data_IF_628863837481
#
_entry.id   IF_628863837481
#
_cell.length_a   1.000
_cell.length_b   1.000
_cell.length_c   1.000
_cell.angle_alpha   90.00
_cell.angle_beta   90.00
_cell.angle_gamma   90.00
#
_symmetry.space_group_name_H-M   'P 1'
#
loop_
_entity.id
_entity.type
_entity.pdbx_description
1 polymer ?
#
# COMPACT_ATOMS: atom_id res chain seq x y z
N UNK A 1 25.59 -24.02 -49.52
CA UNK A 1 25.21 -23.49 -47.91
C UNK A 1 23.99 -23.05 -47.46
N UNK A 2 23.23 -23.90 -47.10
CA UNK A 2 21.00 -23.13 -46.69
C UNK A 2 21.38 -22.60 -45.29
N UNK A 3 20.87 -21.08 -45.12
CA UNK A 3 20.46 -20.02 -44.10
C UNK A 3 19.59 -20.94 -43.67
N UNK A 4 19.52 -21.60 -42.48
CA UNK A 4 18.48 -21.76 -41.35
C UNK A 4 17.89 -20.40 -41.34
N UNK A 5 16.36 -19.94 -41.36
CA UNK A 5 16.13 -19.07 -41.04
C UNK A 5 15.20 -20.02 -39.88
N UNK A 6 15.84 -19.92 -38.70
CA UNK A 6 14.91 -20.12 -37.27
C UNK A 6 13.68 -19.11 -37.08
N UNK A 7 12.45 -19.22 -37.67
CA UNK A 7 11.62 -18.33 -37.44
C UNK A 7 10.80 -19.16 -35.79
N UNK A 8 11.13 -17.99 -35.32
CA UNK A 8 10.22 -17.98 -33.63
C UNK A 8 8.61 -17.88 -33.56
N UNK A 9 7.99 -18.62 -33.84
CA UNK A 9 6.48 -19.03 -33.76
C UNK A 9 6.23 -17.80 -32.27
N UNK A 10 5.72 -16.64 -32.21
CA UNK A 10 4.30 -16.33 -30.76
C UNK A 10 3.78 -17.45 -31.32
N UNK A 11 3.75 -18.32 -30.08
CA UNK A 11 2.30 -18.99 -29.94
C UNK A 11 1.53 -18.37 -28.85
N UNK A 12 0.64 -17.31 -29.65
CA UNK A 12 -0.36 -16.75 -28.72
C UNK A 12 -1.55 -17.79 -28.81
N UNK A 13 -0.99 -18.37 -27.20
CA UNK A 13 -1.95 -19.58 -26.68
C UNK A 13 -3.42 -18.94 -26.37
N UNK A 14 -4.52 -18.71 -26.64
CA UNK A 14 -5.64 -18.09 -26.35
C UNK A 14 -5.85 -19.51 -25.51
N UNK A 15 -5.49 -19.13 -24.53
CA UNK A 15 -6.59 -20.22 -23.31
C UNK A 15 -7.22 -19.11 -22.87
N UNK A 16 -8.75 -19.77 -22.68
CA UNK A 16 -9.65 -18.99 -22.06
C UNK A 16 -9.95 -19.49 -20.57
N UNK A 17 -8.68 -18.56 -20.20
CA UNK A 17 -8.82 -19.03 -18.55
C UNK A 17 -8.50 -17.68 -18.32
N UNK A 18 -10.01 -17.44 -16.96
CA UNK A 18 -10.56 -15.98 -16.25
C UNK A 18 -9.57 -14.98 -16.55
N UNK A 19 -9.86 -14.20 -17.20
CA UNK A 19 -9.62 -12.70 -17.74
C UNK A 19 -9.54 -11.65 -16.42
N UNK A 20 -9.13 -11.94 -14.97
CA UNK A 20 -9.14 -10.98 -14.36
C UNK A 20 -7.57 -10.65 -13.61
N UNK A 21 -7.06 -9.47 -13.31
CA UNK A 21 -6.37 -9.39 -11.99
C UNK A 21 -6.32 -10.71 -11.13
N UNK A 22 -4.92 -10.76 -10.92
CA UNK A 22 -4.27 -11.99 -9.86
C UNK A 22 -4.23 -11.14 -8.52
N UNK A 23 -4.50 -11.65 -7.50
CA UNK A 23 -3.66 -11.53 -6.17
C UNK A 23 -3.09 -12.38 -5.70
N UNK A 24 -1.72 -12.20 -5.30
CA UNK A 24 -1.05 -10.96 -4.96
C UNK A 24 -0.92 -9.85 -6.53
N UNK A 25 -1.18 -8.77 -6.44
CA UNK A 25 -0.95 -7.86 -7.45
C UNK A 25 0.52 -7.82 -7.56
N UNK A 26 1.44 -7.77 -6.77
CA UNK A 26 2.67 -7.64 -7.14
C UNK A 26 3.49 -9.18 -7.32
N UNK A 27 3.94 -9.54 -8.68
CA UNK A 27 4.68 -11.25 -7.86
C UNK A 27 5.74 -11.15 -8.78
N UNK A 28 6.93 -10.12 -8.12
CA UNK A 28 7.93 -10.15 -9.03
C UNK A 28 9.08 -9.40 -7.67
N UNK A 29 8.48 -9.30 -6.51
CA UNK A 29 8.97 -8.89 -5.38
C UNK A 29 8.39 -8.66 -4.46
N UNK A 30 8.73 -9.35 -3.15
CA UNK A 30 7.60 -9.28 -1.56
C UNK A 30 7.75 -7.82 -1.21
N UNK A 31 6.35 -7.64 -1.08
CA UNK A 31 5.67 -6.07 -0.82
C UNK A 31 4.50 -6.26 0.29
N UNK A 32 4.35 -5.15 1.17
CA UNK A 32 4.06 -5.19 2.01
C UNK A 32 3.63 -3.65 2.41
N UNK A 33 2.26 -3.38 3.53
CA UNK A 33 2.10 -1.94 3.66
C UNK A 33 1.53 -0.92 2.75
N UNK A 34 0.64 -1.29 2.12
CA UNK A 34 0.22 -0.48 0.51
C UNK A 34 -0.35 0.98 1.51
N UNK A 35 0.33 1.93 0.63
CA UNK A 35 -0.09 3.67 0.49
C UNK A 35 -0.58 3.37 -1.20
N UNK A 36 -1.76 3.77 -1.45
CA UNK A 36 -2.53 4.25 -2.72
C UNK A 36 -2.82 5.82 -2.53
N UNK A 37 -1.80 6.07 -3.69
CA UNK A 37 -2.40 7.78 -3.96
C UNK A 37 -3.50 7.56 -5.06
N UNK A 38 -3.99 8.40 -5.83
CA UNK A 38 -4.89 8.80 -6.30
C UNK A 38 -4.35 10.32 -7.09
N UNK A 39 -3.74 10.37 -8.20
CA UNK A 39 -3.14 11.61 -8.65
C UNK A 39 -3.83 11.64 -10.06
N UNK A 40 -4.43 13.07 -10.78
CA UNK A 40 -4.81 12.76 -12.15
C UNK A 40 -5.55 11.46 -12.58
N UNK A 41 -5.22 10.67 -13.71
CA UNK A 41 -5.41 9.79 -13.98
C UNK A 41 -4.81 8.00 -13.50
N UNK A 42 -4.11 8.04 -13.01
CA UNK A 42 -3.06 7.41 -12.70
C UNK A 42 -3.08 7.18 -11.05
N UNK A 43 -3.29 5.82 -10.21
CA UNK A 43 -3.08 5.38 -9.17
C UNK A 43 -1.33 4.56 -8.96
N UNK A 44 -1.20 5.48 -7.92
CA UNK A 44 0.25 5.69 -7.61
C UNK A 44 0.44 4.63 -5.80
N UNK A 45 0.91 3.34 -5.98
CA UNK A 45 1.29 2.18 -5.02
C UNK A 45 2.13 2.28 -4.30
N UNK A 46 2.84 2.92 -3.06
CA UNK A 46 3.85 3.08 -2.57
C UNK A 46 3.82 1.72 -1.75
N UNK A 47 4.86 1.33 -1.12
CA UNK A 47 4.92 -0.52 -0.53
C UNK A 47 6.29 -0.17 0.17
N UNK A 48 6.47 -0.59 1.47
CA UNK A 48 7.74 -1.15 1.79
C UNK A 48 8.01 -2.39 0.89
N UNK A 49 9.53 -2.95 1.43
CA UNK A 49 9.70 -4.29 0.42
C UNK A 49 10.35 -5.28 1.55
N UNK A 50 9.49 -6.14 1.70
CA UNK A 50 10.04 -7.49 2.63
C UNK A 50 11.82 -7.90 2.21
N UNK A 51 12.46 -8.34 3.06
CA UNK A 51 14.11 -9.29 2.35
C UNK A 51 13.40 -10.65 2.08
N UNK A 52 14.13 -11.12 0.77
CA UNK A 52 14.27 -11.97 0.45
C UNK A 52 14.60 -13.56 1.29
N UNK A 53 15.56 -13.17 2.11
CA UNK A 53 16.34 -14.37 2.53
C UNK A 53 16.07 -14.08 4.08
N UNK A 54 15.64 -13.12 4.57
CA UNK A 54 15.37 -12.99 5.69
C UNK A 54 13.88 -13.05 7.07
N UNK A 55 14.71 -13.55 7.91
CA UNK A 55 12.71 -13.44 8.94
C UNK A 55 13.15 -11.91 9.76
N UNK A 56 11.53 -11.54 9.69
CA UNK A 56 11.42 -10.30 10.27
C UNK A 56 11.63 -9.05 9.20
N UNK A 57 11.11 -7.85 10.36
CA UNK A 57 10.84 -6.80 9.59
C UNK A 57 12.17 -6.11 8.88
N UNK A 58 12.88 -6.12 8.53
CA UNK A 58 14.31 -5.52 8.31
C UNK A 58 14.25 -5.27 6.35
N UNK A 59 13.57 -3.78 6.56
CA UNK A 59 13.20 -2.94 5.25
C UNK A 59 14.36 -1.74 5.11
N UNK A 60 14.60 -1.66 4.34
CA UNK A 60 15.69 -0.38 3.95
C UNK A 60 15.31 0.44 2.89
N UNK A 61 14.03 0.56 1.94
CA UNK A 61 13.86 0.80 0.67
C UNK A 61 12.41 0.91 0.42
N UNK A 62 11.55 1.54 0.22
CA UNK A 62 10.20 1.98 -0.39
C UNK A 62 10.17 1.73 -1.99
N UNK A 63 9.37 1.27 -2.55
CA UNK A 63 8.66 1.13 -3.98
C UNK A 63 7.90 1.27 -4.51
N UNK A 64 7.51 1.70 -5.40
CA UNK A 64 6.25 2.41 -6.09
C UNK A 64 5.92 1.71 -7.60
N UNK A 65 4.43 1.37 -7.52
CA UNK A 65 3.99 0.99 -8.65
C UNK A 65 2.61 1.68 -9.50
N UNK A 66 2.73 1.65 -10.51
CA UNK A 66 1.42 2.27 -10.71
C UNK A 66 0.55 1.64 -11.74
N UNK A 67 -0.57 2.11 -11.98
CA UNK A 67 -1.46 1.91 -12.72
C UNK A 67 -2.59 2.95 -12.94
N UNK A 68 -2.95 3.11 -14.47
CA UNK A 68 -4.50 3.30 -15.07
C UNK A 68 -5.56 2.65 -15.21
N UNK A 69 -5.31 1.21 -14.97
CA UNK A 69 -6.07 0.24 -15.49
C UNK A 69 -6.87 -0.38 -14.06
N UNK A 70 -6.45 -0.73 -12.79
CA UNK A 70 -6.31 -1.67 -11.91
C UNK A 70 -6.05 -2.94 -12.12
N UNK A 71 -5.41 -3.30 -13.20
CA UNK A 71 -5.18 -4.99 -13.86
C UNK A 71 -4.09 -5.25 -14.26
N UNK A 72 -3.12 -4.01 -14.67
CA UNK A 72 -1.88 -3.93 -14.99
C UNK A 72 -1.26 -3.48 -14.14
N UNK A 73 0.00 -3.04 -13.77
CA UNK A 73 0.68 -2.63 -12.80
C UNK A 73 2.52 -2.67 -13.33
N UNK A 74 2.56 -0.85 -13.41
CA UNK A 74 4.16 -0.88 -13.88
C UNK A 74 5.09 -0.63 -12.89
N UNK A 75 6.02 -1.51 -12.58
CA UNK A 75 6.95 -1.41 -11.29
C UNK A 75 7.96 -0.31 -11.50
N UNK A 76 8.29 0.73 -10.98
CA UNK A 76 8.43 1.83 -11.05
C UNK A 76 9.95 2.11 -10.39
N UNK A 77 10.44 0.98 -10.06
CA UNK A 77 11.19 0.96 -8.94
C UNK A 77 11.68 1.41 -7.22
N UNK A 78 12.68 1.16 -7.05
CA UNK A 78 13.15 1.96 -5.43
C UNK A 78 13.08 3.51 -5.75
N UNK A 79 11.74 4.04 -5.16
CA UNK A 79 11.63 5.91 -5.27
C UNK A 79 12.14 6.08 -3.92
N UNK A 80 12.36 5.92 -3.03
CA UNK A 80 13.01 6.61 -1.44
C UNK A 80 13.94 5.22 -0.93
N UNK A 81 14.40 5.65 0.30
CA UNK A 81 15.19 4.78 1.14
C UNK A 81 15.71 5.10 2.31
N UNK A 82 16.20 4.83 3.19
CA UNK A 82 16.72 4.95 4.99
C UNK A 82 17.62 6.14 4.43
N UNK A 83 18.40 5.94 3.30
CA UNK A 83 19.51 6.83 2.96
C UNK A 83 19.19 8.57 2.60
N UNK A 84 17.75 8.53 2.64
CA UNK A 84 17.17 10.08 2.42
C UNK A 84 16.72 11.00 3.41
N UNK A 85 17.00 9.68 4.67
CA UNK A 85 16.89 10.18 5.92
C UNK A 85 18.25 10.37 6.72
N UNK A 86 19.03 11.53 6.73
CA UNK A 86 20.45 11.24 7.40
C UNK A 86 20.38 11.04 8.87
N UNK A 87 19.61 10.89 9.61
CA UNK A 87 19.15 10.51 11.02
C UNK A 87 18.85 8.77 11.04
N UNK A 88 18.58 8.13 9.90
CA UNK A 88 18.01 6.54 9.98
C UNK A 88 19.37 6.41 10.31
N UNK A 89 18.86 5.19 11.25
CA UNK A 89 19.65 3.90 11.36
C UNK A 89 19.72 2.39 9.32
N UNK A 90 20.00 1.51 9.91
CA UNK A 90 20.27 0.81 8.60
C UNK A 90 18.86 -0.16 8.57
N UNK A 91 17.57 -0.05 9.72
CA UNK A 91 16.47 -0.38 9.26
C UNK A 91 15.45 0.20 9.49
N UNK A 92 13.95 -0.19 8.84
CA UNK A 92 12.65 0.44 9.74
C UNK A 92 12.20 1.23 8.22
N UNK A 93 12.48 0.83 7.23
CA UNK A 93 11.84 1.14 6.08
C UNK A 93 10.48 0.81 5.92
N UNK A 94 9.68 0.74 7.19
CA UNK A 94 8.09 -0.04 6.99
C UNK A 94 7.13 0.93 6.47
N UNK A 95 6.11 1.01 6.83
CA UNK A 95 4.29 1.46 5.82
C UNK A 95 4.47 3.43 5.63
N UNK A 96 4.86 3.42 4.43
CA UNK A 96 4.77 4.73 4.11
C UNK A 96 3.71 4.98 3.78
N UNK A 97 3.22 6.79 4.22
CA UNK A 97 2.00 7.24 3.16
C UNK A 97 2.60 8.46 2.50
N UNK A 98 2.16 8.62 1.38
CA UNK A 98 2.50 9.83 0.37
C UNK A 98 0.93 10.28 -0.15
N UNK A 99 1.72 11.38 -0.13
CA UNK A 99 0.22 12.60 -0.47
C UNK A 99 0.55 14.13 -1.24
N UNK A 100 0.09 14.14 -2.46
CA UNK A 100 0.26 15.34 -3.23
C UNK A 100 -0.26 16.51 -2.11
N UNK A 101 0.50 17.70 -2.33
CA UNK A 101 -0.04 19.39 -1.99
C UNK A 101 0.54 20.35 -2.78
N UNK A 102 -0.13 21.14 -3.21
CA UNK A 102 0.62 22.68 -3.95
C UNK A 102 1.63 22.36 -4.65
N UNK A 103 1.48 21.21 -5.86
CA UNK A 103 2.71 20.92 -6.82
C UNK A 103 3.53 20.42 -6.28
N UNK A 104 3.73 19.78 -4.84
CA UNK A 104 4.52 18.75 -4.28
C UNK A 104 3.85 17.65 -3.37
N UNK A 105 5.32 16.91 -3.42
CA UNK A 105 4.53 15.27 -3.07
C UNK A 105 5.67 15.14 -1.47
N UNK A 106 4.80 14.94 -0.47
CA UNK A 106 4.97 14.76 1.02
C UNK A 106 5.10 13.10 1.45
N UNK A 107 6.53 12.47 1.10
CA UNK A 107 5.91 11.32 1.64
C UNK A 107 6.56 11.32 3.40
N UNK A 108 5.44 10.48 4.28
CA UNK A 108 5.89 10.26 5.63
C UNK A 108 6.06 8.55 6.05
N UNK A 109 6.91 8.77 6.66
CA UNK A 109 7.29 7.05 7.07
C UNK A 109 8.13 6.80 8.01
N UNK A 110 8.08 6.14 8.63
CA UNK A 110 8.34 5.68 9.93
C UNK A 110 9.64 4.72 9.56
N UNK A 111 10.64 5.81 10.71
CA UNK A 111 11.95 4.84 11.22
C UNK A 111 12.10 3.98 12.42
N UNK A 112 12.99 2.83 12.17
CA UNK A 112 12.57 2.30 13.35
C UNK A 112 13.03 2.94 14.63
N UNK A 113 12.13 2.71 15.96
CA UNK A 113 12.67 3.17 17.12
C UNK A 113 12.75 5.22 17.30
N UNK A 114 12.58 5.08 16.10
CA UNK A 114 13.29 7.10 15.47
C UNK A 114 11.89 8.13 15.53
N UNK A 115 10.99 7.52 14.98
CA UNK A 115 9.63 8.03 14.79
C UNK A 115 9.24 7.93 13.75
N UNK A 116 8.87 9.19 12.88
CA UNK A 116 8.24 9.16 11.57
C UNK A 116 8.79 10.31 10.91
N UNK A 117 9.23 10.35 9.67
CA UNK A 117 10.42 11.08 8.97
C UNK A 117 9.23 11.80 8.18
N UNK A 118 9.65 12.86 7.49
CA UNK A 118 8.78 13.27 6.34
C UNK A 118 9.92 13.95 4.95
N UNK A 119 9.41 13.38 3.63
CA UNK A 119 10.65 13.49 2.60
C UNK A 119 9.75 14.84 1.64
N UNK A 120 10.03 15.21 1.11
CA UNK A 120 9.62 16.14 0.06
C UNK A 120 10.16 16.33 -0.95
N UNK A 121 9.37 15.59 -2.11
CA UNK A 121 9.56 15.76 -3.67
C UNK A 121 8.80 16.62 -4.82
N UNK A 122 9.54 16.92 -5.97
CA UNK A 122 8.54 17.38 -6.85
C UNK A 122 7.88 16.54 -8.04
N UNK A 123 8.12 14.86 -8.00
CA UNK A 123 7.21 14.12 -8.45
C UNK A 123 6.64 13.23 -7.46
N UNK A 124 6.00 12.17 -8.02
CA UNK A 124 5.96 11.10 -7.26
C UNK A 124 7.18 10.06 -7.03
N UNK A 125 7.90 10.24 -7.78
CA UNK A 125 9.06 9.17 -8.01
C UNK A 125 10.43 10.02 -7.13
N UNK A 126 9.97 11.37 -6.63
CA UNK A 126 10.86 12.02 -6.36
C UNK A 126 10.83 13.19 -7.43
N UNK A 127 13.19 13.18 -7.25
CA UNK A 127 13.89 12.98 -6.20
C UNK A 127 13.72 13.87 -5.10
N UNK A 128 13.83 12.60 -3.77
CA UNK A 128 13.30 13.16 -2.69
C UNK A 128 14.54 14.04 -1.66
N UNK A 129 13.90 14.62 -0.76
CA UNK A 129 14.49 15.19 0.20
C UNK A 129 13.89 15.53 1.74
N UNK A 130 15.02 15.21 2.73
CA UNK A 130 14.16 15.16 4.44
C UNK A 130 14.52 16.82 4.74
N UNK A 131 13.33 17.78 4.47
CA UNK A 131 13.69 18.87 5.10
C UNK A 131 13.95 19.34 6.18
N UNK A 132 14.04 18.05 7.39
CA UNK A 132 14.01 18.53 8.81
C UNK A 132 15.17 18.03 9.33
N UNK A 133 15.76 17.10 8.58
CA UNK A 133 17.16 16.06 9.24
C UNK A 133 16.84 15.84 10.48
N UNK A 134 16.05 15.89 10.65
CA UNK A 134 15.26 14.71 12.28
C UNK A 134 13.61 13.97 12.02
N UNK A 135 13.11 13.48 12.50
CA UNK A 135 11.62 12.93 13.05
C UNK A 135 10.72 14.43 12.93
N UNK A 136 9.72 14.35 12.27
CA UNK A 136 8.37 14.95 12.53
C UNK A 136 8.21 14.88 13.85
N UNK A 137 7.62 13.66 13.85
CA UNK A 137 6.92 13.04 14.70
C UNK A 137 8.18 11.96 15.49
N UNK A 138 8.33 11.94 17.27
CA UNK A 138 8.81 11.40 18.11
C UNK A 138 8.41 11.40 19.66
N UNK A 139 7.40 10.93 19.78
CA UNK A 139 6.35 10.61 20.92
C UNK A 139 6.97 9.79 22.13
N UNK A 140 6.73 8.22 20.90
CA UNK A 140 6.50 7.23 21.83
C UNK A 140 7.36 6.09 20.66
N UNK A 141 7.55 4.74 21.17
CA UNK A 141 8.63 3.79 20.51
C UNK A 141 7.44 3.01 19.49
N UNK A 142 5.91 3.94 19.64
CA UNK A 142 5.19 3.18 18.77
C UNK A 142 4.70 4.09 17.23
N UNK A 143 5.63 5.49 17.43
CA UNK A 143 5.26 6.17 16.24
C UNK A 143 5.76 5.52 15.00
N UNK A 144 4.56 4.87 14.33
CA UNK A 144 4.79 4.06 13.64
C UNK A 144 3.59 3.96 12.67
N UNK A 145 3.60 3.93 10.93
CA UNK A 145 2.17 3.20 10.27
C UNK A 145 1.49 4.96 10.26
N UNK A 146 2.16 6.45 9.48
CA UNK A 146 1.62 7.27 9.07
C UNK A 146 0.59 7.47 8.24
N UNK A 147 -0.26 8.13 8.51
CA UNK A 147 -1.68 8.40 7.51
C UNK A 147 -1.62 9.40 7.43
N UNK A 148 -2.06 10.42 6.12
CA UNK A 148 -2.29 11.63 6.03
C UNK A 148 -3.48 11.69 5.18
N UNK A 149 -4.28 12.76 5.58
CA UNK A 149 -5.56 13.00 5.10
C UNK A 149 -5.76 14.57 5.26
N UNK A 150 -6.25 14.98 4.03
CA UNK A 150 -6.36 16.25 3.40
C UNK A 150 -7.83 16.68 3.37
N UNK A 151 -8.47 17.53 4.74
CA UNK A 151 -9.72 17.77 4.53
C UNK A 151 -10.30 18.80 3.76
N UNK A 152 -11.69 19.21 2.95
CA UNK A 152 -11.99 20.02 1.92
C UNK A 152 -11.65 21.70 2.23
N UNK A 153 -11.79 21.51 3.57
CA UNK A 153 -10.72 22.77 3.79
C UNK A 153 -9.51 23.58 4.01
N UNK A 154 -8.88 22.09 3.71
CA UNK A 154 -7.70 22.15 3.24
C UNK A 154 -6.62 22.21 4.50
N UNK A 155 -6.86 21.73 5.68
CA UNK A 155 -6.76 21.02 7.04
C UNK A 155 -5.73 19.73 6.76
N UNK A 156 -4.72 19.51 6.97
CA UNK A 156 -4.30 18.12 6.97
C UNK A 156 -4.06 17.94 8.13
N UNK A 157 -4.48 16.42 8.50
CA UNK A 157 -4.06 15.86 9.65
C UNK A 157 -3.37 14.62 9.56
N UNK A 158 -2.15 14.42 10.44
CA UNK A 158 -1.25 13.13 10.12
C UNK A 158 -2.07 12.31 11.01
N UNK A 159 -2.35 10.58 11.25
CA UNK A 159 -3.03 9.82 11.86
C UNK A 159 -1.36 8.91 11.79
N UNK A 160 -1.48 8.11 13.04
CA UNK A 160 -0.29 6.68 13.44
C UNK A 160 -0.32 5.91 14.51
N UNK A 161 0.29 4.98 14.81
CA UNK A 161 0.40 4.30 15.85
C UNK A 161 0.37 2.77 15.59
N UNK A 162 1.05 2.17 16.73
CA UNK A 162 0.77 0.62 16.74
C UNK A 162 0.42 0.69 18.74
N UNK A 163 -0.89 -0.44 18.72
CA UNK A 163 -1.60 -0.46 20.02
C UNK A 163 -1.47 1.14 21.19
N UNK A 164 -1.75 2.07 19.99
CA UNK A 164 -1.63 3.54 20.54
C UNK A 164 -2.57 4.03 19.56
N UNK A 165 -3.37 5.37 19.02
CA UNK A 165 -3.61 6.16 17.94
C UNK A 165 -3.74 7.51 18.75
N UNK A 166 -2.85 8.21 17.61
CA UNK A 166 -2.62 9.77 17.55
C UNK A 166 -2.80 10.59 15.99
N UNK A 167 -3.07 11.59 16.36
CA UNK A 167 -3.08 12.47 15.54
C UNK A 167 -2.52 13.85 15.60
N UNK A 168 -2.00 14.65 14.72
CA UNK A 168 -1.84 16.26 15.01
C UNK A 168 -2.35 16.78 13.55
N UNK A 169 -2.80 17.66 13.63
CA UNK A 169 -3.08 18.81 12.84
C UNK A 169 -2.03 19.35 11.76
N UNK A 170 -1.89 18.87 10.76
CA UNK A 170 -0.23 19.70 10.02
C UNK A 170 -0.56 21.12 9.93
N UNK A 171 0.67 21.75 9.46
CA UNK A 171 0.74 23.53 9.08
C UNK A 171 0.59 23.35 7.37
N UNK A 172 0.42 24.03 7.34
CA UNK A 172 0.09 24.06 5.60
C UNK A 172 1.88 23.72 4.89
N UNK A 173 2.58 23.95 5.43
CA UNK A 173 3.90 23.21 4.82
C UNK A 173 3.97 22.07 4.64
N UNK A 174 3.20 20.91 5.50
CA UNK A 174 2.96 19.64 5.69
C UNK A 174 4.17 18.98 5.90
N UNK A 175 5.59 19.92 6.55
CA UNK A 175 6.51 19.74 7.30
C UNK A 175 6.72 20.06 8.88
N UNK A 176 6.03 20.57 9.25
CA UNK A 176 5.15 20.93 10.36
C UNK A 176 4.15 20.61 11.21
N UNK A 177 3.83 20.69 12.54
CA UNK A 177 2.52 20.59 13.28
C UNK A 177 1.88 21.81 13.85
N UNK A 178 0.97 21.90 14.40
CA UNK A 178 0.43 22.65 15.34
C UNK A 178 -0.15 22.28 16.33
N UNK A 179 -0.56 22.74 17.68
CA UNK A 179 -0.84 22.04 18.89
C UNK A 179 0.26 21.23 19.44
N UNK A 180 -0.90 20.41 20.23
CA UNK A 180 -0.63 19.21 20.83
C UNK A 180 -0.45 17.69 20.13
N UNK A 181 0.26 16.97 20.72
CA UNK A 181 -0.29 15.66 19.74
C UNK A 181 -1.45 15.18 20.45
N UNK A 182 -2.65 14.40 20.02
CA UNK A 182 -3.78 14.12 20.01
C UNK A 182 -4.38 12.65 20.06
N UNK A 183 -4.83 11.88 21.48
CA UNK A 183 -5.01 10.64 21.61
C UNK A 183 -6.27 10.46 20.74
N UNK A 184 -6.68 9.67 20.31
CA UNK A 184 -7.71 8.79 20.58
C UNK A 184 -8.21 7.84 21.06
N UNK A 185 -9.21 7.71 21.77
CA UNK A 185 -9.42 6.69 23.20
C UNK A 185 -9.76 5.31 22.57
N UNK A 186 -8.81 4.53 22.75
CA UNK A 186 -8.87 2.50 22.27
C UNK A 186 -9.96 2.42 23.39
N UNK A 187 -11.02 2.60 23.10
CA UNK A 187 -12.32 2.15 23.79
C UNK A 187 -13.29 0.81 22.81
N UNK A 188 -14.61 0.42 23.59
CA UNK A 188 -14.60 -0.94 22.60
C UNK A 188 -15.89 0.25 21.53
N UNK A 189 -16.35 1.25 21.83
CA UNK A 189 -17.21 2.33 21.45
C UNK A 189 -16.26 3.07 19.80
N UNK A 190 -15.21 3.49 20.14
CA UNK A 190 -14.33 3.86 19.57
C UNK A 190 -13.56 2.79 18.34
N UNK A 191 -13.03 2.03 18.53
CA UNK A 191 -12.21 0.82 18.59
C UNK A 191 -12.50 -0.77 18.77
N UNK A 192 -13.53 -0.98 18.86
CA UNK A 192 -14.19 -2.36 18.95
C UNK A 192 -13.30 -3.35 20.32
N UNK A 193 -12.49 -2.68 20.81
CA UNK A 193 -11.33 -2.97 21.95
C UNK A 193 -11.57 -1.85 23.00
N UNK A 194 -11.08 -2.33 24.33
CA UNK A 194 -10.86 -1.26 25.39
C UNK A 194 -9.48 -1.56 25.91
N UNK A 195 -8.95 -0.46 26.75
CA UNK A 195 -7.70 -1.28 27.52
C UNK A 195 -8.53 -1.53 29.49
N UNK A 196 -7.63 -2.91 29.46
CA UNK A 196 -7.62 -3.65 30.75
C UNK A 196 -6.54 -3.62 31.27
N UNK A 197 -6.67 -2.87 33.10
CA UNK A 197 -5.44 -2.51 34.12
C UNK A 197 -5.37 -4.50 33.83
N UNK A 198 -4.25 -4.87 34.47
CA UNK A 198 -3.95 -6.16 35.04
C UNK A 198 -2.43 -5.86 35.61
N UNK A 199 -2.49 -7.18 36.74
CA UNK A 199 -1.23 -6.65 37.59
C UNK A 199 -0.28 -7.83 36.87
N UNK A 200 1.06 -7.76 36.59
CA UNK A 200 1.84 -8.82 35.90
C UNK A 200 2.69 -9.64 36.58
N UNK A 201 3.56 -10.57 36.43
CA UNK A 201 3.55 -11.54 37.47
C UNK A 201 4.69 -10.86 38.54
N UNK A 202 5.35 -9.89 38.70
CA UNK A 202 6.15 -9.05 39.71
C UNK A 202 5.01 -8.72 41.12
N UNK A 203 3.87 -8.73 40.07
CA UNK A 203 2.62 -7.46 41.05
C UNK A 203 2.33 -6.08 40.40
N UNK A 204 3.01 -6.02 39.71
CA UNK A 204 3.28 -4.71 38.98
C UNK A 204 1.97 -4.29 37.86
N UNK A 205 1.16 -3.03 38.00
CA UNK A 205 0.01 -2.38 37.24
C UNK A 205 0.48 -1.74 35.77
N UNK A 206 0.18 -3.17 35.03
CA UNK A 206 0.00 -2.86 33.64
C UNK A 206 -1.28 -2.58 33.04
N UNK A 207 -1.44 -2.29 31.59
CA UNK A 207 -2.28 -1.76 30.19
C UNK A 207 -2.29 -2.66 29.62
N UNK A 208 -3.59 -3.28 29.14
CA UNK A 208 -3.31 -3.86 27.52
C UNK A 208 -4.23 -3.67 27.14
N UNK A 209 -4.38 -3.67 25.50
CA UNK A 209 -5.37 -3.44 24.87
C UNK A 209 -6.47 -4.48 24.71
N UNK A 210 -7.42 -5.22 24.84
CA UNK A 210 -8.22 -6.25 24.63
C UNK A 210 -9.39 -6.34 23.81
N UNK A 211 -9.91 -7.44 23.40
CA UNK A 211 -10.91 -7.23 22.33
C UNK A 211 -10.88 -8.06 21.18
N UNK A 212 -11.72 -8.76 20.79
CA UNK A 212 -11.44 -9.09 19.45
C UNK A 212 -10.85 -8.78 18.05
N UNK A 213 -11.98 -7.37 17.87
CA UNK A 213 -11.56 -5.94 17.32
C UNK A 213 -11.05 -5.31 17.56
N UNK A 214 -10.08 -5.27 18.84
CA UNK A 214 -9.01 -4.23 19.04
C UNK A 214 -8.08 -3.48 18.04
N UNK A 215 -7.88 -2.43 18.34
CA UNK A 215 -6.81 -1.26 17.50
C UNK A 215 -5.02 -2.34 17.42
N UNK A 216 -4.76 -2.25 16.21
CA UNK A 216 -3.55 -3.17 16.62
C UNK A 216 -2.64 -2.05 15.85
N UNK A 217 -2.44 -1.64 14.46
CA UNK A 217 -2.00 -0.26 13.78
C UNK A 217 -2.44 -0.11 12.48
N UNK A 218 -1.89 0.44 11.71
CA UNK A 218 -1.96 0.57 10.55
C UNK A 218 -3.14 1.26 9.74
N UNK A 219 -3.36 2.85 10.77
CA UNK A 219 -4.87 3.26 10.20
C UNK A 219 -4.48 3.99 9.28
N UNK A 220 -5.62 4.14 8.39
CA UNK A 220 -6.05 4.68 6.93
C UNK A 220 -7.42 5.33 7.35
N UNK A 221 -6.67 6.51 7.41
CA UNK A 221 -7.96 7.82 7.63
C UNK A 221 -8.31 8.44 5.88
N UNK A 222 -9.96 8.64 5.90
CA UNK A 222 -9.85 9.18 4.45
C UNK A 222 -11.71 9.83 4.47
N UNK A 223 -12.12 10.72 3.89
CA UNK A 223 -13.65 10.84 4.05
C UNK A 223 -13.97 10.38 2.35
N UNK A 224 -15.22 10.35 2.52
CA UNK A 224 -16.16 10.81 1.47
C UNK A 224 -17.13 10.59 1.92
N UNK A 225 -18.18 11.62 1.17
CA UNK A 225 -19.38 12.41 1.51
C UNK A 225 -18.80 13.16 2.31
N UNK A 226 -19.88 13.32 3.15
CA UNK A 226 -19.70 14.12 4.58
C UNK A 226 -19.47 13.34 5.65
N UNK A 227 -18.73 12.00 5.29
CA UNK A 227 -18.72 10.87 6.58
C UNK A 227 -16.81 10.63 6.33
N UNK A 228 -16.27 10.26 7.82
CA UNK A 228 -14.80 10.21 8.26
C UNK A 228 -14.68 8.82 8.55
N UNK A 229 -13.52 8.34 7.50
CA UNK A 229 -13.71 6.61 7.80
C UNK A 229 -12.11 6.58 8.26
N UNK A 230 -12.18 5.73 9.55
CA UNK A 230 -10.60 5.17 9.51
C UNK A 230 -10.90 3.77 10.00
N UNK A 231 -9.80 3.29 9.14
CA UNK A 231 -9.39 1.36 8.77
C UNK A 231 -8.57 1.10 9.17
N UNK A 232 -8.29 0.20 9.97
CA UNK A 232 -7.02 -0.38 10.64
C UNK A 232 -7.01 -1.75 10.76
N UNK A 233 -5.83 -2.36 11.19
CA UNK A 233 -5.51 -3.71 11.49
C UNK A 233 -5.71 -3.97 12.67
N UNK A 234 -6.17 -4.90 13.34
CA UNK A 234 -7.01 -5.10 14.18
C UNK A 234 -6.86 -6.50 14.76
N UNK A 235 -7.54 -7.03 16.07
CA UNK A 235 -7.79 -8.04 16.82
C UNK A 235 -6.35 -9.24 17.17
N UNK A 236 -5.31 -8.31 17.62
CA UNK A 236 -3.97 -9.21 17.45
C UNK A 236 -3.13 -10.36 16.45
N UNK A 237 -2.47 -10.70 16.80
CA UNK A 237 -1.92 -11.25 15.39
C UNK A 237 -2.46 -13.10 15.84
N UNK A 238 -3.02 -13.87 14.18
CA UNK A 238 -3.06 -12.80 13.11
C UNK A 238 -4.26 -12.02 13.02
N UNK A 239 -3.54 -10.10 12.49
CA UNK A 239 -4.87 -9.51 12.81
C UNK A 239 -5.61 -9.39 11.29
N UNK A 240 -6.82 -8.69 11.09
CA UNK A 240 -7.77 -8.40 11.11
C UNK A 240 -8.33 -7.09 10.42
N UNK A 241 -8.60 -6.92 9.29
CA UNK A 241 -9.30 -5.27 9.09
C UNK A 241 -10.76 -5.23 9.23
N UNK A 242 -11.00 -3.76 10.31
CA UNK A 242 -11.66 -3.32 10.73
C UNK A 242 -11.81 -1.65 10.54
N UNK A 243 -13.06 -1.13 10.97
CA UNK A 243 -13.09 0.03 10.95
C UNK A 243 -14.32 0.95 11.56
N UNK A 244 -14.07 2.01 11.64
CA UNK A 244 -14.60 3.29 12.68
C UNK A 244 -15.23 4.85 11.27
N UNK A 245 -16.24 4.92 11.66
CA UNK A 245 -16.54 5.72 11.44
C UNK A 245 -16.68 7.60 12.08
N UNK A 246 -16.59 8.59 12.10
CA UNK A 246 -17.34 9.64 12.69
C UNK A 246 -17.82 10.82 11.33
N UNK A 247 -18.35 11.83 12.03
CA UNK A 247 -18.49 13.22 11.49
C UNK A 247 -17.88 14.41 11.34
N UNK A 248 -16.38 14.07 11.90
CA UNK A 248 -15.37 15.16 12.04
C UNK A 248 -14.30 14.04 11.71
N UNK A 249 -13.28 14.85 11.27
CA UNK A 249 -11.72 14.23 11.02
C UNK A 249 -11.19 13.83 12.93
N UNK A 250 -11.36 13.97 13.66
CA UNK A 250 -10.71 14.36 14.84
C UNK A 250 -11.89 13.39 15.91
N UNK A 251 -12.65 12.85 15.45
CA UNK A 251 -13.85 12.21 16.02
C UNK A 251 -14.96 12.95 16.59
N UNK A 252 -15.81 12.24 17.28
CA UNK A 252 -15.87 11.03 18.15
C UNK A 252 -15.86 9.51 17.20
N UNK A 253 -14.93 9.27 17.21
CA UNK A 253 -14.96 8.23 16.39
C UNK A 253 -16.33 6.70 16.71
N UNK A 254 -16.76 5.72 16.06
CA UNK A 254 -17.70 4.76 16.32
C UNK A 254 -17.14 3.93 15.15
N UNK A 255 -17.00 2.98 15.92
CA UNK A 255 -16.48 1.01 16.13
C UNK A 255 -17.95 0.58 15.25
N UNK A 256 -17.39 0.30 13.49
CA UNK A 256 -18.45 -0.57 13.04
C UNK A 256 -18.26 -1.54 12.69
N UNK A 257 -17.65 -2.55 13.04
CA UNK A 257 -17.08 -3.93 12.73
C UNK A 257 -16.22 -3.99 11.63
N UNK A 258 -16.07 -5.68 11.47
CA UNK A 258 -14.89 -6.21 10.65
C UNK A 258 -15.12 -6.12 9.19
N UNK A 259 -14.28 -5.87 8.11
CA UNK A 259 -14.53 -5.45 7.19
C UNK A 259 -13.73 -6.60 6.66
N UNK A 260 -12.33 -7.30 6.91
CA UNK A 260 -12.03 -8.31 5.80
C UNK A 260 -11.45 -9.25 6.90
N UNK A 261 -11.16 -10.43 6.83
CA UNK A 261 -10.66 -11.61 7.87
C UNK A 261 -9.03 -12.02 7.62
N UNK A 262 -8.63 -12.32 8.76
CA UNK A 262 -7.20 -12.43 8.70
C UNK A 262 -7.26 -13.04 7.43
N UNK A 263 -5.24 -12.08 6.69
CA UNK A 263 -4.67 -13.02 5.63
C UNK A 263 -4.26 -14.13 5.14
N UNK A 264 -5.06 -14.81 4.63
CA UNK A 264 -3.72 -16.04 4.45
C UNK A 264 -2.14 -16.20 4.55
N UNK A 265 -1.42 -16.91 5.10
CA UNK A 265 0.24 -17.03 5.01
C UNK A 265 0.22 -16.08 5.82
N UNK A 266 -0.17 -14.63 6.04
CA UNK A 266 0.40 -13.41 6.65
C UNK A 266 -0.12 -13.69 8.39
N UNK A 267 0.72 -13.20 9.28
CA UNK A 267 0.02 -12.52 10.40
C UNK A 267 0.20 -11.30 10.49
N UNK A 268 0.61 -10.22 9.89
CA UNK A 268 0.24 -8.59 9.81
C UNK A 268 -1.00 -8.62 8.39
N UNK A 269 -1.47 -7.20 8.32
CA UNK A 269 -2.29 -7.11 7.34
C UNK A 269 -2.81 -5.11 7.69
N UNK A 270 -2.39 -4.38 6.32
CA UNK A 270 -1.98 -2.97 6.82
C UNK A 270 -3.26 -2.29 5.31
N UNK A 271 -4.27 -1.64 5.78
CA UNK A 271 -4.76 -1.04 4.59
C UNK A 271 -4.77 0.06 4.08
N UNK A 272 -5.35 -0.31 2.59
CA UNK A 272 -5.66 1.24 1.84
C UNK A 272 -6.56 1.18 1.32
N UNK A 273 -7.69 2.48 1.54
CA UNK A 273 -8.80 2.51 1.10
C UNK A 273 -8.58 3.69 -0.21
N UNK A 274 -9.42 3.58 -1.39
CA UNK A 274 -9.21 4.74 -2.58
C UNK A 274 -10.39 4.43 -3.18
N UNK A 275 -10.71 5.93 -3.94
CA UNK A 275 -12.01 5.68 -5.26
C UNK A 275 -10.90 6.33 -6.56
N UNK A 276 -11.47 5.56 -7.31
CA UNK A 276 -10.61 5.73 -8.27
C UNK A 276 -11.33 4.88 -9.79
N UNK A 277 -11.64 6.26 -10.36
CA UNK A 277 -12.67 6.05 -11.90
C UNK A 277 -13.85 5.62 -11.60
N UNK A 278 -14.65 6.08 -10.30
CA UNK A 278 -15.53 5.85 -9.91
C UNK A 278 -15.93 4.40 -9.30
N UNK A 279 -15.04 3.75 -9.30
CA UNK A 279 -15.09 2.55 -8.31
C UNK A 279 -14.13 2.45 -7.02
N UNK A 280 -14.91 1.76 -6.16
CA UNK A 280 -13.96 1.86 -4.49
C UNK A 280 -13.05 0.79 -4.75
N UNK A 281 -11.75 0.76 -3.94
CA UNK A 281 -10.56 -0.74 -4.13
C UNK A 281 -10.19 -0.24 -2.40
N UNK A 282 -10.08 -1.51 -2.03
CA UNK A 282 -9.49 -2.01 -0.85
C UNK A 282 -7.77 -2.30 -1.08
N UNK A 283 -6.65 -2.22 -0.61
CA UNK A 283 -5.61 -2.77 -0.87
C UNK A 283 -5.40 -3.27 0.86
N UNK A 284 -4.59 -4.06 0.37
CA UNK A 284 -3.94 -5.24 1.79
C UNK A 284 -2.79 -5.96 1.52
N UNK A 285 -2.42 -6.85 2.48
CA UNK A 285 -1.27 -7.88 2.02
C UNK A 285 -1.53 -9.22 2.50
N UNK A 286 -1.02 -10.04 1.71
CA UNK A 286 -0.82 -11.81 2.27
C UNK A 286 0.06 -12.26 2.23
N UNK A 287 0.49 -13.30 2.30
CA UNK A 287 1.70 -14.80 2.49
C UNK A 287 1.74 -15.30 1.38
N UNK A 288 0.69 -15.34 0.31
CA UNK A 288 0.41 -15.81 -1.03
C UNK A 288 1.40 -16.26 -2.07
N UNK A 289 1.93 -15.40 -1.96
CA UNK A 289 3.11 -15.73 -3.33
C UNK A 289 3.80 -16.86 -3.07
N UNK A 290 4.40 -17.41 -4.45
CA UNK A 290 5.08 -18.40 -3.61
C UNK A 290 6.62 -17.94 -3.31
N UNK A 291 6.78 -19.00 -1.75
CA UNK A 291 7.82 -18.79 -0.96
C UNK A 291 7.79 -17.72 0.09
N UNK A 292 6.26 -17.36 -0.31
CA UNK A 292 5.93 -15.77 0.64
C UNK A 292 5.39 -16.37 2.46
N UNK A 293 4.94 -15.76 3.34
CA UNK A 293 5.11 -15.88 4.97
C UNK A 293 5.02 -14.83 5.92
N UNK A 294 4.89 -14.67 6.78
CA UNK A 294 4.22 -13.31 7.49
C UNK A 294 5.49 -12.40 7.54
N UNK A 295 6.88 -12.89 6.96
CA UNK A 295 7.40 -11.56 6.89
C UNK A 295 8.09 -11.70 5.47
N UNK A 296 7.58 -11.93 4.31
CA UNK A 296 7.40 -12.24 2.94
C UNK A 296 6.07 -11.79 2.16
N UNK A 297 5.67 -10.83 2.66
CA UNK A 297 4.32 -10.20 2.02
C UNK A 297 4.36 -9.97 0.66
N UNK A 298 2.57 -9.67 -0.33
CA UNK A 298 2.69 -8.95 -1.18
C UNK A 298 1.03 -8.93 -1.30
N UNK A 299 0.86 -7.44 -1.89
CA UNK A 299 0.09 -6.92 -1.81
C UNK A 299 -1.09 -7.19 -2.82
N UNK A 300 -1.96 -7.30 -2.10
CA UNK A 300 -3.14 -7.49 -3.04
C UNK A 300 -4.28 -6.60 -3.14
N UNK A 301 -5.56 -6.63 -3.96
CA UNK A 301 -6.74 -5.62 -4.07
C UNK A 301 -7.85 -5.92 -4.60
N UNK A 302 -9.09 -5.66 -3.43
CA UNK A 302 -10.33 -6.26 -4.12
C UNK A 302 -11.33 -4.91 -4.12
N UNK A 303 -11.76 -4.69 -5.25
CA UNK A 303 -12.97 -3.91 -5.62
C UNK A 303 -14.02 -4.34 -4.36
N UNK A 304 -15.02 -2.85 -3.59
CA UNK A 304 -16.08 -3.45 -3.26
C UNK A 304 -17.29 -2.14 -3.96
N UNK A 305 -18.18 -2.23 -2.98
CA UNK A 305 -19.24 -1.19 -2.75
C UNK A 305 -19.50 -1.00 -1.20
N UNK A 306 -19.82 0.26 -1.29
CA UNK A 306 -20.11 0.91 0.37
C UNK A 306 -21.77 0.40 0.08
N UNK A 307 -22.14 -0.03 0.91
CA UNK A 307 -23.36 0.13 1.47
C UNK A 307 -24.59 1.24 1.28
N UNK A 308 -25.93 1.01 1.34
CA UNK A 308 -26.42 2.71 0.86
C UNK A 308 -26.29 3.61 1.97
N UNK A 309 -26.47 3.23 3.43
CA UNK A 309 -25.78 3.87 4.43
C UNK A 309 -25.09 4.80 4.58
N UNK A 310 -23.57 4.48 3.56
CA UNK A 310 -22.14 4.68 3.79
C UNK A 310 -21.33 3.55 4.35
N UNK A 311 -22.23 2.77 4.92
CA UNK A 311 -20.80 1.69 5.27
C UNK A 311 -19.74 0.68 4.60
N UNK A 312 -19.30 -0.49 5.23
CA UNK A 312 -18.29 -0.32 4.27
C UNK A 312 -18.74 -1.99 4.55
N UNK A 313 -18.79 -3.28 4.08
CA UNK A 313 -19.48 -4.40 3.79
C UNK A 313 -18.21 -5.62 4.13
N UNK A 314 -18.98 -6.45 4.80
CA UNK A 314 -17.50 -7.63 4.81
C UNK A 314 -17.13 -7.39 3.31
N UNK A 315 -15.78 -8.06 2.81
CA UNK A 315 -14.78 -7.81 1.87
C UNK A 315 -14.31 -9.07 1.95
N UNK A 316 -14.86 -10.07 0.92
CA UNK A 316 -13.55 -11.26 1.08
C UNK A 316 -12.80 -11.55 0.04
N UNK A 317 -11.31 -11.44 0.63
CA UNK A 317 -10.37 -12.07 0.25
C UNK A 317 -10.49 -12.82 -0.69
N UNK A 318 -9.32 -12.55 -2.41
CA UNK A 318 -10.30 -13.57 -3.68
C UNK A 318 -8.78 -13.69 -4.07
N UNK A 319 -8.40 -14.49 -4.61
CA UNK A 319 -7.02 -14.83 -5.26
C UNK A 319 -7.54 -13.95 -7.10
N UNK A 320 -8.82 -13.66 -7.22
CA UNK A 320 -8.90 -12.99 -8.18
C UNK A 320 -8.38 -11.89 -8.37
N UNK A 321 -8.87 -11.22 -7.64
CA UNK A 321 -8.55 -9.78 -6.98
C UNK A 321 -9.68 -9.01 -8.62
N UNK A 322 -9.07 -7.76 -8.75
CA UNK A 322 -10.28 -6.81 -9.75
C UNK A 322 -10.16 -7.94 -10.86
N UNK A 323 -11.25 -8.17 -11.51
CA UNK A 323 -11.41 -8.33 -12.87
C UNK A 323 -11.43 -7.43 -13.84
N UNK A 324 -12.23 -6.59 -13.66
CA UNK A 324 -12.24 -5.49 -14.97
C UNK A 324 -11.84 -4.40 -14.92
N UNK A 325 -10.92 -4.31 -16.08
CA UNK A 325 -10.68 -2.81 -15.95
C UNK A 325 -11.12 -1.75 -16.12
N UNK A 326 -10.70 -0.34 -15.46
CA UNK A 326 -11.23 0.78 -15.55
C UNK A 326 -11.06 1.65 -16.63
N UNK A 327 -9.68 1.18 -17.41
CA UNK A 327 -9.29 1.52 -18.69
C UNK A 327 -9.07 0.58 -19.75
N UNK A 328 -8.27 1.17 -20.75
CA UNK A 328 -7.67 -0.30 -21.61
C UNK A 328 -6.46 0.61 -22.29
N UNK A 329 -5.66 -0.69 -22.62
CA UNK A 329 -3.73 -0.28 -22.68
C UNK A 329 -3.93 -0.01 -24.15
N UNK A 330 -3.41 1.18 -25.15
CA UNK A 330 -3.10 1.18 -26.00
C UNK A 330 -1.93 0.70 -26.73
N UNK A 331 -1.84 -0.50 -27.28
CA UNK A 331 -0.70 -1.13 -27.73
C UNK A 331 -0.17 -0.23 -28.68
N UNK A 332 -0.35 0.88 -29.01
CA UNK A 332 0.22 2.13 -30.17
C UNK A 332 1.12 2.72 -29.53
N UNK A 333 1.47 3.00 -28.73
CA UNK A 333 1.75 4.00 -27.49
C UNK A 333 3.38 2.50 -26.92
N UNK A 334 4.03 3.15 -26.71
CA UNK A 334 5.50 2.19 -25.80
C UNK A 334 4.75 2.15 -24.50
N UNK A 335 5.19 0.69 -24.50
CA UNK A 335 4.89 -0.22 -22.92
C UNK A 335 5.64 -0.61 -22.28
N UNK A 336 6.24 -0.30 -21.30
CA UNK A 336 7.29 -0.73 -20.41
C UNK A 336 7.22 -2.17 -19.98
N UNK A 337 8.53 -3.16 -20.43
CA UNK A 337 8.25 -4.18 -20.31
C UNK A 337 7.80 -5.01 -18.34
N UNK A 338 8.40 -3.97 -18.03
CA UNK A 338 7.56 -4.16 -16.21
C UNK A 338 6.05 -3.74 -15.99
N UNK A 339 5.56 -3.33 -16.96
CA UNK A 339 3.80 -3.36 -16.90
C UNK A 339 3.24 -4.37 -16.70
N UNK A 340 2.83 -4.96 -15.29
CA UNK A 340 2.38 -6.59 -15.61
C UNK A 340 1.01 -6.58 -15.07
N UNK A 341 0.04 -7.40 -15.54
CA UNK A 341 -1.34 -8.33 -14.72
C UNK A 341 -0.44 -9.15 -14.03
N UNK A 342 0.47 -10.34 -14.75
CA UNK A 342 0.63 -11.55 -13.98
C UNK A 342 2.49 -11.84 -14.33
N UNK A 343 2.73 -12.16 -13.68
CA UNK A 343 4.15 -13.29 -14.14
C UNK A 343 3.66 -14.19 -13.27
N UNK A 344 5.18 -14.80 -14.26
CA UNK A 344 5.62 -16.34 -13.50
C UNK A 344 7.01 -16.26 -13.94
N UNK A 345 8.02 -16.56 -12.58
CA UNK A 345 9.17 -16.73 -12.98
C UNK A 345 10.09 -15.51 -12.92
N UNK A 346 9.48 -15.00 -13.06
CA UNK A 346 9.87 -13.30 -13.17
C UNK A 346 10.52 -12.50 -12.48
N UNK A 347 11.36 -11.81 -12.70
CA UNK A 347 11.88 -10.30 -11.35
C UNK A 347 11.63 -8.94 -12.06
N UNK A 348 12.24 -8.22 -11.07
CA UNK A 348 12.31 -7.10 -11.17
C UNK A 348 13.86 -6.25 -10.68
N UNK A 349 14.76 -5.90 -11.78
CA UNK A 349 16.00 -5.29 -10.99
C UNK A 349 16.28 -3.77 -11.78
N UNK A 350 17.22 -3.15 -10.79
CA UNK A 350 17.04 -1.61 -11.59
C UNK A 350 18.66 -0.92 -11.16
N UNK A 351 18.77 -0.13 -12.14
CA UNK A 351 20.06 0.14 -12.36
C UNK A 351 20.08 1.70 -13.17
N UNK A 352 21.09 2.54 -12.63
CA UNK A 352 21.02 3.93 -13.32
C UNK A 352 20.77 4.24 -14.38
N UNK A 353 21.31 3.15 -15.74
CA UNK A 353 21.26 3.23 -16.86
C UNK A 353 20.16 3.09 -18.06
N UNK A 354 19.43 2.34 -17.05
CA UNK A 354 18.31 1.30 -17.59
C UNK A 354 16.95 1.77 -17.15
N UNK A 355 17.32 2.17 -16.22
CA UNK A 355 15.88 2.04 -14.82
C UNK A 355 15.30 1.07 -14.61
N UNK A 356 13.85 0.88 -14.18
CA UNK A 356 14.02 -0.52 -14.33
C UNK A 356 13.65 -1.48 -15.53
N UNK A 357 13.96 -3.07 -14.87
CA UNK A 357 13.89 -3.73 -16.47
C UNK A 357 13.72 -5.02 -15.81
N UNK A 358 12.74 -6.25 -16.58
CA UNK A 358 13.14 -7.42 -16.27
C UNK A 358 14.31 -8.29 -15.93
N UNK A 359 14.54 -9.10 -14.84
CA UNK A 359 15.62 -9.71 -15.33
C UNK A 359 15.17 -11.31 -14.73
N UNK A 360 15.77 -12.16 -14.60
CA UNK A 360 15.87 -13.72 -13.89
C UNK A 360 14.96 -14.50 -15.22
N UNK A 361 15.06 -14.28 -16.36
CA UNK A 361 14.51 -14.43 -17.32
C UNK A 361 14.48 -16.19 -17.95
N UNK A 362 13.83 -17.11 -17.48
CA UNK A 362 14.53 -18.72 -17.62
C UNK A 362 13.30 -19.09 -18.97
N UNK A 363 13.84 -20.25 -19.08
CA UNK A 363 12.99 -20.91 -20.07
C UNK A 363 11.52 -21.01 -19.71
N UNK A 364 10.45 -20.95 -20.23
CA UNK A 364 8.96 -20.63 -19.71
C UNK A 364 8.14 -20.00 -18.30
N UNK A 365 9.59 -18.93 -18.12
CA UNK A 365 9.00 -17.59 -17.96
C UNK A 365 8.26 -16.87 -18.97
N UNK A 366 7.45 -15.86 -18.20
CA UNK A 366 6.39 -14.77 -19.10
C UNK A 366 5.96 -13.94 -18.31
N UNK A 367 5.67 -12.59 -18.64
CA UNK A 367 4.69 -11.62 -17.80
C UNK A 367 3.80 -11.58 -19.34
N UNK A 368 2.23 -11.24 -18.41
CA UNK A 368 1.12 -10.89 -19.37
C UNK A 368 0.37 -9.95 -19.22
N UNK A 369 0.21 -8.60 -20.15
CA UNK A 369 -0.50 -7.48 -19.96
C UNK A 369 -1.83 -7.89 -20.70
N UNK A 370 -2.89 -7.57 -19.71
CA UNK A 370 -4.53 -8.02 -19.26
C UNK A 370 -4.98 -5.97 -20.19
N UNK A 371 -6.20 -6.25 -20.62
CA UNK A 371 -7.26 -5.04 -21.15
C UNK A 371 -6.35 -4.15 -22.55
N UNK A 372 -5.79 -4.88 -23.17
CA UNK A 372 -5.05 -4.44 -24.41
C UNK A 372 -6.48 -3.98 -25.54
N UNK A 373 -6.22 -2.71 -25.77
CA UNK A 373 -7.26 -2.37 -27.00
C UNK A 373 -6.07 -2.49 -28.48
N UNK A 374 -6.30 -3.13 -29.34
CA UNK A 374 -5.78 -3.10 -30.82
C UNK A 374 -6.59 -2.72 -31.94
N UNK A 375 -7.70 -1.82 -31.35
CA UNK A 375 -8.74 -1.71 -31.96
C UNK A 375 -9.46 -2.88 -33.43
N UNK A 376 -10.16 -2.05 -33.90
CA UNK A 376 -11.29 -3.39 -35.33
C UNK A 376 -9.82 -3.40 -36.19
N UNK A 377 -9.25 -3.05 -36.33
CA UNK A 377 -8.08 -3.49 -37.72
C UNK A 377 -6.78 -4.46 -36.90
N UNK A 378 -6.74 -4.11 -35.42
CA UNK A 378 -5.93 -5.33 -34.64
C UNK A 378 -4.19 -5.02 -35.55
N UNK A 379 -3.41 -5.57 -34.54
CA UNK A 379 -1.90 -4.71 -35.01
C UNK A 379 -1.44 -5.68 -35.88
N UNK A 380 -0.83 -5.51 -36.93
CA UNK A 380 0.09 -6.01 -38.14
C UNK A 380 1.64 -6.47 -37.66
N UNK A 381 2.27 -5.79 -36.85
CA UNK A 381 3.76 -5.97 -36.21
C UNK A 381 3.87 -5.42 -34.66
N UNK A 382 4.76 -6.38 -34.16
CA UNK A 382 5.17 -5.89 -32.49
C UNK A 382 6.54 -5.53 -32.70
N UNK A 383 7.04 -4.72 -32.04
CA UNK A 383 8.30 -4.49 -32.20
C UNK A 383 8.66 -4.24 -30.22
N UNK A 384 9.74 -5.25 -30.35
CA UNK A 384 10.51 -5.10 -28.99
C UNK A 384 11.63 -4.32 -28.83
N UNK A 385 11.81 -3.68 -27.56
CA UNK A 385 13.17 -2.91 -27.99
C UNK A 385 14.18 -3.07 -26.63
#
# INVERSE_FOLDING_TARGET
>A
MKKNLFAWAVACMLAAGEAGAQNPIIQTRYTADPAACVYGDTLYLYTSVDNEEGEGYQKTIWQLYTTTDMVNWTDCGTVASLADFSWAGDNGAWAPHVVPRDGKWYMYAPIQLRGIGVLVGQSPCGPWRDPLQRALINHDIRDIDPTVFIDDDGQAYLYWGNNGLWYVKLTRSMVDYNGEIMEIPLTEETVGGYEEKYKDENGEEQTRLVGVDKYEEGPWAYKRGEKYYLVYAAGGIPEHLSYSMSDSPTGPWKYQGRIMDSPDGSFTTHPSVVDFKGRSYIFYHNGKLKGGSGFRRSVCVEQFEYNADGTIPHIPMTKKGVSEPVAHVSPYARQEAEMIALSVGVRTAQDESRGVYLDSLDMGDYVKVKAVDFGEEGARSVRLC
#
